data_IF_831159149359
#
_entry.id   IF_831159149359
#
_cell.length_a   1.000
_cell.length_b   1.000
_cell.length_c   1.000
_cell.angle_alpha   90.00
_cell.angle_beta   90.00
_cell.angle_gamma   90.00
#
_symmetry.space_group_name_H-M   'P 1'
#
loop_
_entity.id
_entity.type
_entity.pdbx_description
1 polymer ?
#
# COMPACT_ATOMS: atom_id res chain seq x y z
N UNK A 1 -36.16 45.03 7.66
CA UNK A 1 -35.28 44.76 6.79
C UNK A 1 -34.14 44.70 7.13
N UNK A 2 -33.09 45.46 8.31
CA UNK A 2 -32.02 44.75 8.43
C UNK A 2 -31.88 43.14 9.03
N UNK A 3 -32.67 42.58 10.02
CA UNK A 3 -32.26 41.32 10.70
C UNK A 3 -32.29 40.58 9.43
N UNK A 4 -33.41 40.18 8.19
CA UNK A 4 -32.92 39.51 7.00
C UNK A 4 -31.50 39.69 6.57
N UNK A 5 -30.99 40.45 5.84
CA UNK A 5 -29.62 40.56 5.18
C UNK A 5 -28.48 40.44 6.56
N UNK A 6 -28.55 40.71 7.60
CA UNK A 6 -27.77 39.73 8.55
C UNK A 6 -27.73 38.65 8.89
N UNK A 7 -28.97 38.10 8.42
CA UNK A 7 -29.38 36.67 8.90
C UNK A 7 -28.27 35.81 7.03
N UNK A 8 -29.15 36.18 5.99
CA UNK A 8 -28.39 35.77 4.61
C UNK A 8 -27.12 35.99 4.66
N UNK A 9 -26.27 37.10 5.41
CA UNK A 9 -25.05 36.90 5.79
C UNK A 9 -24.31 36.12 6.16
N UNK A 10 -25.18 35.90 7.46
CA UNK A 10 -24.58 34.44 8.21
C UNK A 10 -24.75 33.19 7.53
N UNK A 11 -25.54 33.27 7.01
CA UNK A 11 -26.13 31.57 5.96
C UNK A 11 -24.83 31.45 5.13
N UNK A 12 -24.74 32.67 3.73
CA UNK A 12 -23.62 32.87 3.22
C UNK A 12 -21.62 32.31 4.04
N UNK A 13 -22.17 32.98 5.15
CA UNK A 13 -20.54 32.76 6.16
C UNK A 13 -20.49 31.24 5.90
N UNK A 14 -21.88 30.77 6.96
CA UNK A 14 -21.86 29.53 7.00
C UNK A 14 -21.54 28.12 6.13
N UNK A 15 -22.33 28.54 4.95
CA UNK A 15 -22.32 27.79 3.77
C UNK A 15 -20.58 27.51 3.01
N UNK A 16 -19.95 29.25 3.18
CA UNK A 16 -18.41 28.82 2.57
C UNK A 16 -17.57 28.23 3.24
N UNK A 17 -17.99 28.68 5.16
CA UNK A 17 -17.12 28.06 6.06
C UNK A 17 -17.80 26.02 5.71
N UNK A 18 -18.83 25.58 5.80
CA UNK A 18 -19.04 24.45 5.68
C UNK A 18 -18.62 23.40 4.29
N UNK A 19 -18.55 24.56 3.06
CA UNK A 19 -17.84 23.92 1.90
C UNK A 19 -16.00 24.00 2.29
N UNK A 20 -15.43 25.45 2.86
CA UNK A 20 -13.81 24.93 3.12
C UNK A 20 -13.40 23.56 3.95
N UNK A 21 -14.57 23.49 4.95
CA UNK A 21 -14.13 22.55 6.24
C UNK A 21 -14.68 21.04 5.06
N UNK A 22 -15.15 21.08 3.93
CA UNK A 22 -15.56 19.70 3.35
C UNK A 22 -14.17 19.39 2.98
N UNK A 23 -14.03 20.72 2.00
CA UNK A 23 -12.69 20.36 1.08
C UNK A 23 -11.46 20.21 2.16
N UNK A 24 -11.19 20.76 2.87
CA UNK A 24 -10.09 19.92 4.01
C UNK A 24 -10.27 18.42 4.35
N UNK A 25 -11.72 18.25 4.90
CA UNK A 25 -11.94 16.49 4.96
C UNK A 25 -11.37 15.91 3.54
N UNK A 26 -11.90 16.43 2.65
CA UNK A 26 -11.13 15.43 1.07
C UNK A 26 -10.04 15.56 1.45
N UNK A 27 -9.21 16.36 1.58
CA UNK A 27 -8.16 16.30 1.10
C UNK A 27 -7.39 15.44 2.42
N UNK A 28 -7.78 15.50 3.54
CA UNK A 28 -7.08 14.64 4.87
C UNK A 28 -7.45 13.58 4.79
N UNK A 29 -8.75 12.71 4.03
CA UNK A 29 -8.89 11.42 3.88
C UNK A 29 -8.13 11.13 2.76
N UNK A 30 -8.27 11.75 1.65
CA UNK A 30 -6.57 11.56 0.46
C UNK A 30 -5.15 11.12 1.35
N UNK A 31 -5.12 11.92 2.30
CA UNK A 31 -3.74 11.88 2.51
C UNK A 31 -3.30 10.51 3.42
N UNK A 32 -4.47 10.47 4.12
CA UNK A 32 -4.60 9.57 5.21
C UNK A 32 -4.59 7.90 4.47
N UNK A 33 -5.76 8.05 3.59
CA UNK A 33 -5.24 6.98 2.88
C UNK A 33 -4.53 6.65 1.87
N UNK A 34 -3.09 7.51 1.41
CA UNK A 34 -2.04 7.24 0.78
C UNK A 34 -1.25 6.72 1.48
N UNK A 35 -1.00 7.47 2.99
CA UNK A 35 -0.24 7.52 3.93
C UNK A 35 -0.14 6.07 4.48
N UNK A 36 -1.23 5.56 4.94
CA UNK A 36 -2.24 3.65 5.36
C UNK A 36 -1.37 2.65 3.85
N UNK A 37 -1.47 3.02 2.69
CA UNK A 37 -1.18 2.04 1.71
C UNK A 37 0.42 2.23 1.27
N UNK A 38 1.01 3.65 2.15
CA UNK A 38 2.40 3.34 1.89
C UNK A 38 3.23 2.67 3.07
N UNK A 39 2.53 2.50 4.34
CA UNK A 39 2.46 2.43 5.69
C UNK A 39 2.57 0.18 5.38
N UNK A 40 1.47 -0.25 4.34
CA UNK A 40 1.24 -1.25 4.30
C UNK A 40 2.50 -1.96 3.75
N UNK A 41 2.77 -1.07 2.31
CA UNK A 41 3.78 -1.46 1.32
C UNK A 41 5.06 -2.00 1.90
N UNK A 42 5.58 -0.51 3.29
CA UNK A 42 6.38 -0.43 3.85
C UNK A 42 6.56 -1.84 4.69
N UNK A 43 5.39 -2.15 5.49
CA UNK A 43 5.33 -3.75 5.93
C UNK A 43 5.64 -4.51 5.48
N UNK A 44 5.25 -4.88 3.96
CA UNK A 44 5.32 -6.21 3.49
C UNK A 44 6.97 -6.28 2.46
N UNK A 45 7.43 -5.03 2.50
CA UNK A 45 8.63 -4.85 2.22
C UNK A 45 9.30 -5.69 3.41
N UNK A 46 9.28 -4.76 4.59
CA UNK A 46 10.05 -5.29 5.67
C UNK A 46 9.90 -6.82 5.89
N UNK A 47 8.60 -7.09 5.98
CA UNK A 47 8.50 -8.97 5.89
C UNK A 47 9.72 -9.49 5.56
N UNK A 48 9.64 -9.20 3.72
CA UNK A 48 10.18 -9.37 2.79
C UNK A 48 11.69 -9.95 2.78
N UNK A 49 12.36 -8.74 3.69
CA UNK A 49 13.79 -8.80 4.23
C UNK A 49 13.99 -9.15 4.93
N UNK A 50 13.23 -9.75 5.99
CA UNK A 50 13.33 -10.46 7.37
C UNK A 50 13.27 -12.03 6.88
N UNK A 51 12.09 -12.64 5.41
CA UNK A 51 12.87 -13.61 5.27
C UNK A 51 14.05 -13.75 4.30
N UNK A 52 14.48 -12.64 3.42
CA UNK A 52 15.97 -12.67 3.38
C UNK A 52 16.66 -13.22 4.00
N UNK A 53 17.06 -12.40 5.26
CA UNK A 53 17.69 -12.51 6.15
C UNK A 53 17.66 -13.63 6.41
N UNK A 54 16.66 -14.27 7.11
CA UNK A 54 16.58 -15.58 7.49
C UNK A 54 17.34 -16.78 6.72
N UNK A 55 16.69 -16.79 5.72
CA UNK A 55 17.53 -17.50 4.65
C UNK A 55 18.77 -17.40 4.07
N UNK A 56 19.32 -16.39 4.22
CA UNK A 56 20.82 -15.76 3.91
C UNK A 56 21.68 -16.06 5.62
N UNK A 57 21.26 -16.45 6.68
CA UNK A 57 21.70 -16.77 7.86
C UNK A 57 21.66 -18.35 7.67
N UNK A 58 21.02 -19.03 7.53
CA UNK A 58 20.63 -20.30 7.21
C UNK A 58 21.28 -21.12 6.01
N UNK A 59 21.57 -20.65 4.92
CA UNK A 59 22.37 -20.55 4.12
C UNK A 59 23.92 -19.88 4.34
N UNK A 60 24.60 -19.64 5.07
CA UNK A 60 25.96 -19.24 5.90
C UNK A 60 25.99 -20.46 6.96
N UNK A 61 25.36 -20.64 7.97
CA UNK A 61 25.38 -21.70 8.63
C UNK A 61 25.51 -23.23 8.28
N UNK A 62 25.06 -23.11 6.98
CA UNK A 62 25.03 -24.65 5.98
C UNK A 62 26.68 -24.70 5.18
N UNK A 63 26.93 -23.15 5.00
CA UNK A 63 28.18 -23.15 4.30
C UNK A 63 28.95 -23.53 5.40
N UNK A 64 29.80 -22.56 6.58
CA UNK A 64 30.16 -23.17 7.56
C UNK A 64 30.44 -24.03 8.23
N UNK A 65 28.96 -25.24 8.03
CA UNK A 65 29.31 -26.89 8.49
C UNK A 65 29.86 -27.69 7.41
N UNK A 66 29.90 -26.67 6.09
CA UNK A 66 30.41 -27.75 4.65
C UNK A 66 31.81 -27.22 5.13
N UNK A 67 32.08 -26.63 5.23
CA UNK A 67 33.46 -25.66 5.57
C UNK A 67 34.37 -26.44 6.81
N UNK A 68 33.67 -26.77 7.51
CA UNK A 68 34.06 -27.47 8.79
C UNK A 68 34.40 -28.77 8.43
N UNK A 69 33.58 -29.95 7.32
CA UNK A 69 33.29 -30.66 7.19
C UNK A 69 34.38 -31.13 6.28
N UNK A 70 34.43 -30.39 5.02
CA UNK A 70 35.99 -30.51 4.49
C UNK A 70 37.05 -30.09 5.15
N UNK A 71 37.47 -29.18 6.64
CA UNK A 71 38.34 -29.09 7.08
C UNK A 71 39.13 -30.44 7.75
N UNK A 72 37.92 -31.93 8.44
CA UNK A 72 37.95 -32.81 8.69
C UNK A 72 38.47 -33.69 7.73
N UNK A 73 37.85 -33.82 6.43
CA UNK A 73 38.18 -34.46 5.61
C UNK A 73 39.56 -34.35 4.97
N UNK A 74 39.91 -32.99 5.07
CA UNK A 74 41.37 -32.51 4.51
C UNK A 74 42.32 -32.70 5.71
N UNK A 75 41.97 -33.39 7.04
CA UNK A 75 43.06 -33.29 7.60
C UNK A 75 43.43 -32.22 8.41
N UNK A 76 43.20 -30.81 8.05
CA UNK A 76 43.68 -29.89 8.20
C UNK A 76 42.90 -29.31 9.86
N UNK A 77 42.22 -29.93 10.57
CA UNK A 77 41.91 -29.93 11.91
C UNK A 77 42.97 -29.57 12.98
N UNK A 78 43.89 -28.63 13.18
CA UNK A 78 44.29 -28.26 13.92
C UNK A 78 45.81 -28.27 13.76
N UNK A 79 46.30 -27.51 13.05
CA UNK A 79 48.13 -27.27 13.13
C UNK A 79 48.22 -25.96 13.51
N UNK A 80 48.20 -25.88 14.82
CA UNK A 80 48.51 -25.28 15.72
C UNK A 80 49.61 -25.45 16.64
N UNK A 81 50.49 -25.46 16.03
CA UNK A 81 51.44 -26.67 17.02
C UNK A 81 52.50 -27.30 16.40
N UNK A 82 53.39 -26.78 15.78
CA UNK A 82 54.96 -26.71 15.39
C UNK A 82 55.60 -27.36 14.05
N UNK A 83 56.53 -27.05 13.35
CA UNK A 83 57.06 -27.44 12.01
C UNK A 83 57.19 -29.05 12.72
N UNK A 84 56.90 -29.79 11.93
CA UNK A 84 56.80 -31.41 12.10
C UNK A 84 56.88 -31.65 10.62
N UNK A 85 58.45 -31.55 9.54
CA UNK A 85 59.00 -32.65 8.79
C UNK A 85 57.90 -33.50 7.90
N UNK A 86 58.84 -33.16 6.95
CA UNK A 86 58.76 -33.74 5.36
C UNK A 86 58.10 -35.50 5.24
N UNK A 87 57.36 -36.02 4.28
CA UNK A 87 57.56 -37.43 3.78
C UNK A 87 56.76 -38.10 4.40
N UNK A 88 56.12 -39.28 3.66
CA UNK A 88 56.05 -39.13 2.81
C UNK A 88 54.36 -39.93 2.37
N UNK A 89 53.71 -39.72 0.79
CA UNK A 89 52.83 -40.84 0.64
C UNK A 89 52.60 -42.33 0.90
N UNK A 90 51.80 -43.00 2.01
CA UNK A 90 51.15 -44.23 1.76
C UNK A 90 50.21 -44.33 2.02
N UNK A 91 49.18 -44.59 1.04
CA UNK A 91 47.86 -45.81 0.72
C UNK A 91 47.62 -46.14 2.53
N UNK A 92 46.27 -46.23 2.44
CA UNK A 92 45.49 -47.41 3.16
C UNK A 92 43.95 -46.51 3.74
N UNK A 93 42.91 -46.18 2.77
CA UNK A 93 41.63 -46.24 3.60
C UNK A 93 40.97 -45.90 2.05
N UNK A 94 40.23 -46.77 1.70
CA UNK A 94 39.07 -47.80 2.09
C UNK A 94 38.41 -46.65 1.51
N UNK A 95 37.18 -47.23 0.50
CA UNK A 95 36.10 -47.05 0.11
C UNK A 95 35.49 -46.48 1.14
N UNK A 96 35.07 -45.17 0.68
CA UNK A 96 33.65 -44.23 1.54
C UNK A 96 32.81 -44.55 0.41
N UNK A 97 32.08 -44.82 0.45
CA UNK A 97 30.95 -43.72 -0.46
C UNK A 97 30.69 -42.62 -0.26
N UNK A 98 31.34 -41.57 -1.99
CA UNK A 98 31.20 -40.53 -1.94
C UNK A 98 29.66 -40.27 -1.70
N UNK A 99 29.24 -40.31 -0.37
CA UNK A 99 27.29 -39.96 0.11
C UNK A 99 27.77 -37.99 -0.88
N UNK A 100 26.53 -38.19 -1.97
CA UNK A 100 26.25 -36.99 -2.61
C UNK A 100 25.31 -36.13 -0.99
N UNK A 101 26.34 -35.10 -1.10
CA UNK A 101 26.70 -34.22 0.35
C UNK A 101 25.13 -33.55 0.31
N UNK A 102 23.98 -33.93 0.85
CA UNK A 102 22.49 -33.75 0.61
C UNK A 102 22.77 -32.06 1.06
N UNK A 103 23.57 -31.67 2.00
CA UNK A 103 24.05 -29.84 2.25
C UNK A 103 24.13 -29.04 0.95
N UNK A 104 24.47 -29.61 -0.17
CA UNK A 104 25.03 -29.28 -1.43
C UNK A 104 23.76 -29.03 -1.92
N UNK A 105 22.68 -30.07 -1.76
CA UNK A 105 21.31 -29.53 -2.94
C UNK A 105 20.45 -28.63 -1.43
N UNK A 106 20.45 -28.91 -0.29
CA UNK A 106 20.02 -27.60 0.52
C UNK A 106 20.36 -26.12 0.35
N UNK A 107 21.57 -26.00 0.63
CA UNK A 107 22.23 -24.90 -0.32
C UNK A 107 21.55 -24.40 -1.51
N UNK A 108 21.39 -25.09 -2.25
CA UNK A 108 20.92 -24.44 -3.68
C UNK A 108 19.52 -24.68 -3.51
N UNK A 109 18.56 -25.18 -2.62
CA UNK A 109 17.07 -24.73 -2.38
C UNK A 109 17.11 -23.40 -1.49
N UNK A 110 17.70 -23.00 -1.12
CA UNK A 110 17.77 -22.30 -0.46
C UNK A 110 17.85 -20.92 -1.26
N UNK A 111 19.10 -20.94 -1.59
CA UNK A 111 19.67 -20.12 -2.73
C UNK A 111 18.21 -19.65 -3.95
N UNK A 112 17.77 -20.92 -4.22
CA UNK A 112 16.30 -20.47 -5.27
C UNK A 112 15.44 -20.08 -4.53
N UNK A 113 15.06 -20.01 -3.36
CA UNK A 113 14.02 -19.38 -2.34
C UNK A 113 14.27 -18.06 -1.96
N UNK A 114 15.87 -17.56 -2.12
CA UNK A 114 15.96 -16.51 -1.99
C UNK A 114 15.78 -15.56 -3.32
N UNK A 115 16.16 -16.27 -4.59
CA UNK A 115 15.46 -15.60 -6.01
C UNK A 115 14.06 -15.08 -6.05
N UNK A 116 13.06 -16.12 -5.51
CA UNK A 116 12.27 -15.81 -5.81
C UNK A 116 11.50 -14.77 -4.91
N UNK A 117 12.11 -14.33 -3.78
CA UNK A 117 11.61 -13.21 -2.77
C UNK A 117 11.92 -12.03 -3.65
N UNK A 118 13.16 -12.08 -4.42
CA UNK A 118 13.53 -10.63 -5.28
C UNK A 118 12.22 -10.42 -6.39
N UNK A 119 11.94 -11.34 -6.82
CA UNK A 119 10.86 -11.18 -7.88
C UNK A 119 9.51 -10.48 -7.18
N UNK A 120 9.34 -10.85 -6.10
CA UNK A 120 8.05 -10.52 -5.46
C UNK A 120 7.82 -9.26 -4.78
N UNK A 121 9.24 -8.88 -4.09
CA UNK A 121 9.23 -7.07 -3.99
C UNK A 121 9.44 -6.59 -5.08
N UNK A 122 9.41 -6.67 -6.60
CA UNK A 122 9.20 -5.52 -7.41
C UNK A 122 7.63 -5.44 -7.66
N UNK A 123 6.71 -5.80 -7.41
CA UNK A 123 4.73 -5.95 -7.89
C UNK A 123 4.51 -6.24 -7.04
N UNK A 124 4.07 -5.28 -5.74
CA UNK A 124 2.96 -4.97 -4.55
C UNK A 124 1.72 -4.30 -4.86
N UNK A 125 1.79 -4.06 -6.51
CA UNK A 125 0.69 -3.24 -7.30
C UNK A 125 -0.33 -3.89 -7.08
N UNK A 126 -0.42 -5.73 -7.33
CA UNK A 126 -1.24 -6.16 -7.69
C UNK A 126 -2.56 -6.26 -6.40
N UNK A 127 -2.35 -6.46 -5.25
CA UNK A 127 -2.82 -6.54 -4.06
C UNK A 127 -3.32 -5.20 -3.63
N UNK A 128 -2.83 -3.81 -4.03
CA UNK A 128 -2.98 -2.78 -3.24
C UNK A 128 -3.78 -2.24 -4.48
N UNK A 129 -4.41 -3.12 -5.75
CA UNK A 129 -5.41 -2.36 -6.36
C UNK A 129 -6.71 -2.97 -6.32
N UNK A 130 -6.46 -3.98 -5.36
CA UNK A 130 -7.77 -4.43 -4.96
C UNK A 130 -8.46 -3.68 -4.14
N UNK A 131 -7.54 -3.54 -2.94
CA UNK A 131 -8.30 -2.88 -1.51
C UNK A 131 -8.37 -0.89 -2.30
N UNK A 132 -7.78 -0.69 -3.38
CA UNK A 132 -7.86 0.90 -4.06
C UNK A 132 -9.56 0.71 -4.83
N UNK A 133 -9.83 -0.41 -5.49
CA UNK A 133 -11.08 -0.38 -6.31
C UNK A 133 -12.52 -0.68 -4.91
N UNK A 134 -12.36 -1.20 -4.06
CA UNK A 134 -13.19 -1.07 -2.43
C UNK A 134 -13.30 0.52 -2.32
N UNK A 135 -12.88 0.90 -1.72
CA UNK A 135 -12.16 2.30 -1.58
C UNK A 135 -13.14 3.22 -2.31
N UNK A 136 -12.70 3.44 -3.06
CA UNK A 136 -13.64 4.19 -4.62
C UNK A 136 -14.76 3.95 -5.29
N UNK A 137 -15.45 3.10 -4.66
CA UNK A 137 -16.95 2.66 -4.88
C UNK A 137 -17.69 3.38 -3.14
N UNK A 138 -17.32 3.59 -2.84
CA UNK A 138 -17.92 4.16 -1.17
C UNK A 138 -18.10 5.64 -1.10
N UNK A 139 -17.06 6.61 -1.65
CA UNK A 139 -17.05 7.69 -2.45
C UNK A 139 -17.88 8.75 -2.90
N UNK A 140 -18.74 8.07 -4.02
CA UNK A 140 -19.64 9.20 -4.63
C UNK A 140 -21.10 8.93 -4.32
N UNK A 141 -21.42 8.09 -3.18
CA UNK A 141 -22.71 8.14 -2.36
C UNK A 141 -23.20 9.37 -1.49
N UNK A 142 -22.04 9.54 -0.62
CA UNK A 142 -22.00 10.41 0.48
C UNK A 142 -21.86 11.96 -0.14
N UNK A 143 -21.30 12.41 -1.35
CA UNK A 143 -20.79 13.90 -1.61
C UNK A 143 -22.43 14.07 -2.06
N UNK A 144 -23.19 12.89 -2.50
CA UNK A 144 -24.22 13.49 -3.54
C UNK A 144 -25.39 13.94 -2.92
N UNK A 145 -25.51 13.38 -1.51
CA UNK A 145 -26.84 13.31 -0.80
C UNK A 145 -26.01 14.75 -0.08
N UNK A 146 -25.11 15.03 0.68
CA UNK A 146 -24.87 16.48 0.77
C UNK A 146 -25.24 17.67 0.21
N UNK A 147 -25.01 17.69 -1.25
CA UNK A 147 -25.52 18.53 -2.05
C UNK A 147 -26.86 18.39 -2.15
N UNK A 148 -27.43 17.10 -2.30
CA UNK A 148 -28.83 16.99 -2.45
C UNK A 148 -29.72 17.58 -1.39
N UNK A 149 -29.31 17.47 -0.11
CA UNK A 149 -30.02 18.32 1.07
C UNK A 149 -29.71 19.40 0.90
N UNK A 150 -28.68 20.47 0.98
CA UNK A 150 -28.69 21.90 1.02
C UNK A 150 -29.64 22.30 -0.32
N UNK A 151 -30.01 21.36 -1.77
CA UNK A 151 -30.52 21.92 -2.87
C UNK A 151 -31.75 21.84 -2.36
N UNK A 152 -32.89 20.90 -1.43
CA UNK A 152 -33.79 20.44 -1.27
C UNK A 152 -34.81 21.25 -0.15
N UNK A 153 -33.69 22.18 0.93
CA UNK A 153 -33.89 23.15 1.67
C UNK A 153 -33.46 24.41 1.06
N UNK A 154 -33.21 24.60 0.00
CA UNK A 154 -32.80 26.14 -0.85
C UNK A 154 -34.18 26.31 -1.85
N UNK A 155 -35.00 25.40 -2.43
CA UNK A 155 -35.62 25.50 -3.13
C UNK A 155 -36.94 26.58 -3.36
N UNK A 156 -37.37 26.97 -2.43
CA UNK A 156 -38.78 27.32 -1.57
C UNK A 156 -39.13 28.40 -1.87
N UNK A 157 -38.61 29.58 -1.84
CA UNK A 157 -38.82 31.24 -1.58
C UNK A 157 -38.38 32.43 -2.80
N UNK A 158 -38.43 31.48 -3.74
CA UNK A 158 -38.21 32.50 -5.17
C UNK A 158 -39.26 31.94 -5.91
N UNK A 159 -40.44 32.76 -5.76
CA UNK A 159 -41.90 32.58 -6.94
C UNK A 159 -42.91 33.25 -6.48
N UNK A 160 -42.91 34.32 -5.55
CA UNK A 160 -44.18 35.43 -5.51
C UNK A 160 -43.51 36.77 -5.50
N UNK A 161 -43.20 37.51 -6.31
CA UNK A 161 -43.17 39.27 -6.60
C UNK A 161 -43.02 39.71 -7.74
N UNK A 162 -43.64 39.66 -9.10
CA UNK A 162 -43.93 40.22 -10.08
C UNK A 162 -45.13 40.93 -10.47
N UNK A 163 -45.44 42.23 -9.78
CA UNK A 163 -46.30 43.20 -11.20
C UNK A 163 -47.64 42.86 -11.32
N UNK A 164 -48.47 43.16 -10.14
CA UNK A 164 -49.84 44.08 -10.31
C UNK A 164 -49.10 45.51 -11.09
N UNK A 165 -50.07 45.83 -12.55
CA UNK A 165 -50.18 47.39 -12.54
C UNK A 165 -49.86 47.73 -13.79
N UNK A 166 -50.71 47.49 -14.56
CA UNK A 166 -51.45 48.67 -15.38
C UNK A 166 -52.54 48.23 -16.86
N UNK A 167 -53.98 48.65 -17.10
CA UNK A 167 -54.44 49.17 -17.78
C UNK A 167 -55.51 47.83 -18.34
N UNK A 168 -56.38 47.96 -18.07
CA UNK A 168 -57.40 47.76 -18.79
C UNK A 168 -57.51 48.18 -20.20
N UNK A 169 -58.03 47.32 -21.72
CA UNK A 169 -58.98 47.23 -22.37
C UNK A 169 -58.59 46.69 -23.44
N UNK A 170 -60.18 45.49 -23.03
CA UNK A 170 -60.44 44.67 -23.77
C UNK A 170 -61.83 45.19 -24.92
N UNK A 171 -62.00 45.35 -26.01
CA UNK A 171 -63.09 44.97 -26.60
C UNK A 171 -62.99 43.74 -27.67
N UNK A 172 -64.08 43.48 -28.17
CA UNK A 172 -63.84 42.07 -28.27
C UNK A 172 -64.46 41.82 -30.10
N UNK A 173 -63.84 40.77 -30.67
CA UNK A 173 -64.07 40.24 -32.03
C UNK A 173 -65.32 39.84 -32.14
N UNK A 174 -65.46 40.33 -33.48
CA UNK A 174 -66.38 39.83 -34.72
C UNK A 174 -66.42 40.49 -35.91
N UNK A 175 -65.71 39.70 -37.41
CA UNK A 175 -66.61 39.68 -38.38
C UNK A 175 -67.31 40.07 -39.22
N UNK A 176 -67.09 40.01 -40.34
CA UNK A 176 -67.32 40.59 -41.43
C UNK A 176 -66.43 41.75 -42.62
#
# INVERSE_FOLDING_TARGET
MRYIAELERKVQTLQTEATSLSAQLTILQRDTNSLAAENSELKLRLQSMEQQVHLQDALNDTLKEEIHHLKILTGQTNLNGGPMMKFPSSSYRGSQPLYPSNQAMQTLLTAQQLQQLQIHSQNPQHQLHQLQQHAQQEQPQQQQQLTEDLKISGGSMLASSQKENASDLRTPVSKD
#
